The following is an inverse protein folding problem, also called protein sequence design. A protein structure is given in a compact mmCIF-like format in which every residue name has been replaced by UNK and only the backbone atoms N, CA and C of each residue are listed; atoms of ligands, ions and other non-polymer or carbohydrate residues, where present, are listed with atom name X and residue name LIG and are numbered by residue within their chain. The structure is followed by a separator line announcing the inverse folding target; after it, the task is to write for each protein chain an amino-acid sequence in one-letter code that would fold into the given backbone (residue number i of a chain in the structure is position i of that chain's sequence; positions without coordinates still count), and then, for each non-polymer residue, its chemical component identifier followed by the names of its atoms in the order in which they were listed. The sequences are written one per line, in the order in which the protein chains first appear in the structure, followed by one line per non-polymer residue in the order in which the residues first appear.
data_IF_545910244727
#
_entry.id   IF_545910244727
#
_cell.length_a   1.000
_cell.length_b   1.000
_cell.length_c   1.000
_cell.angle_alpha   90.00
_cell.angle_beta   90.00
_cell.angle_gamma   90.00
#
_symmetry.space_group_name_H-M   'P 1'
#
loop_
_entity.id
_entity.type
_entity.pdbx_description
1 polymer ?
#
# COMPACT_ATOMS: atom_id res chain seq x y z
N UNK A 1 -2.00 14.24 -42.18
CA UNK A 1 -2.77 12.40 -41.05
C UNK A 1 -2.10 13.58 -39.42
N UNK A 2 -3.08 13.98 -39.01
CA UNK A 2 -2.75 14.17 -37.42
C UNK A 2 -2.48 13.02 -36.39
N UNK A 3 -1.67 12.55 -36.13
CA UNK A 3 -1.18 11.31 -35.07
C UNK A 3 -1.69 11.14 -33.69
N UNK A 4 -3.16 10.44 -33.86
CA UNK A 4 -3.51 10.33 -32.50
C UNK A 4 -2.66 9.74 -31.97
N UNK A 5 -1.90 9.51 -31.31
CA UNK A 5 -1.38 8.68 -29.79
C UNK A 5 -2.59 8.47 -28.67
N UNK A 6 -3.29 7.27 -28.76
CA UNK A 6 -4.14 7.74 -27.81
C UNK A 6 -3.65 7.83 -26.38
N UNK A 7 -4.41 8.58 -25.71
CA UNK A 7 -4.14 8.35 -24.08
C UNK A 7 -3.45 7.14 -23.71
N UNK A 8 -2.42 7.01 -23.51
CA UNK A 8 -1.93 6.37 -22.22
C UNK A 8 -2.89 6.10 -21.08
N UNK A 9 -3.55 4.99 -21.06
CA UNK A 9 -4.38 4.81 -20.18
C UNK A 9 -3.72 4.86 -19.15
N UNK A 10 -4.37 6.39 -18.23
CA UNK A 10 -3.16 6.86 -17.00
C UNK A 10 -3.36 5.75 -15.82
N UNK A 11 -2.54 4.26 -16.32
CA UNK A 11 -2.80 3.98 -14.53
C UNK A 11 -1.47 4.50 -13.90
N UNK A 12 -2.19 4.89 -12.73
CA UNK A 12 -1.84 5.78 -12.00
C UNK A 12 -0.69 5.44 -11.21
N UNK A 13 0.52 5.57 -11.49
CA UNK A 13 1.85 4.75 -11.06
C UNK A 13 1.73 3.83 -9.80
N UNK A 14 0.91 5.20 -8.64
CA UNK A 14 0.33 4.80 -7.32
C UNK A 14 0.06 3.41 -7.03
N UNK A 15 -0.69 2.98 -7.69
CA UNK A 15 -1.94 1.50 -8.41
C UNK A 15 -1.17 0.97 -8.22
N UNK A 16 0.01 0.99 -9.76
CA UNK A 16 1.22 0.23 -10.12
C UNK A 16 2.44 -0.40 -8.45
N UNK A 17 2.38 0.52 -7.42
CA UNK A 17 3.57 0.44 -6.60
C UNK A 17 2.49 -0.15 -5.68
N UNK A 18 1.51 -0.31 -5.15
CA UNK A 18 0.76 -0.84 -4.23
C UNK A 18 0.41 -2.19 -4.82
N UNK A 19 -0.12 -2.34 -5.99
CA UNK A 19 -0.24 -3.73 -7.02
C UNK A 19 1.08 -4.38 -6.81
N UNK A 20 2.11 -3.84 -6.79
CA UNK A 20 3.76 -4.52 -6.89
C UNK A 20 3.75 -4.90 -5.70
N UNK A 21 3.67 -4.22 -4.12
CA UNK A 21 3.86 -4.65 -2.77
C UNK A 21 2.81 -5.48 -2.77
N UNK A 22 2.07 -5.50 -3.14
CA UNK A 22 0.87 -6.98 -2.83
C UNK A 22 1.54 -7.86 -3.27
N UNK A 23 1.99 -7.97 -4.44
CA UNK A 23 2.33 -9.17 -5.59
C UNK A 23 3.39 -9.44 -4.79
N UNK A 24 4.50 -9.26 -3.70
CA UNK A 24 5.46 -9.14 -3.44
C UNK A 24 5.16 -9.74 -1.35
N UNK A 25 3.61 -9.81 -1.56
CA UNK A 25 3.02 -10.51 -0.39
C UNK A 25 3.29 -9.26 0.71
N UNK A 26 3.38 -8.05 0.71
CA UNK A 26 3.22 -6.97 1.62
C UNK A 26 1.69 -7.24 1.93
N UNK A 27 1.24 -7.56 3.64
CA UNK A 27 0.30 -7.69 3.98
C UNK A 27 -0.33 -6.53 5.34
N UNK A 28 0.59 -6.01 5.42
CA UNK A 28 0.49 -4.48 6.51
C UNK A 28 0.69 -3.36 5.96
N UNK A 29 -0.47 -2.39 5.65
CA UNK A 29 0.16 -1.25 5.83
C UNK A 29 -0.21 -0.23 7.22
N UNK A 30 0.71 0.52 6.96
CA UNK A 30 -0.09 1.53 8.36
C UNK A 30 0.74 2.80 7.59
N UNK A 31 -0.32 3.88 8.14
CA UNK A 31 -0.23 5.09 7.99
C UNK A 31 -1.07 6.28 8.52
N UNK A 32 -0.53 7.41 8.41
CA UNK A 32 -1.03 8.78 9.22
C UNK A 32 -2.57 9.03 7.78
N UNK A 33 -3.15 9.57 8.10
CA UNK A 33 -4.33 10.21 6.99
C UNK A 33 -3.11 11.57 6.56
N UNK A 34 -2.89 11.45 5.07
CA UNK A 34 -2.33 11.91 4.76
C UNK A 34 -2.70 12.60 2.96
N UNK A 35 -3.03 13.44 2.50
CA UNK A 35 -3.46 13.63 0.63
C UNK A 35 -2.63 13.29 0.12
N UNK A 36 -1.19 13.21 0.22
CA UNK A 36 -0.36 13.11 -1.01
C UNK A 36 -0.50 11.54 -1.32
N UNK A 37 -1.20 10.36 -0.20
CA UNK A 37 -0.66 9.12 -0.51
C UNK A 37 -2.68 8.37 -0.51
N UNK A 38 -2.98 9.84 -0.03
CA UNK A 38 -4.82 9.06 -0.43
C UNK A 38 -4.95 7.52 -1.43
N UNK A 39 -4.51 7.64 -2.77
CA UNK A 39 -4.63 6.45 -3.50
C UNK A 39 -4.08 5.48 -2.87
N UNK A 40 -2.64 5.13 -2.04
CA UNK A 40 -2.76 4.18 -1.65
C UNK A 40 -2.96 3.95 -0.38
N UNK A 41 -3.76 5.15 0.40
CA UNK A 41 -4.94 4.79 1.77
C UNK A 41 -5.67 4.24 1.28
N UNK A 42 -6.51 4.42 -0.06
CA UNK A 42 -7.99 4.45 -0.06
C UNK A 42 -7.54 2.51 -0.78
N UNK A 43 -6.79 2.41 -1.24
CA UNK A 43 -6.19 1.07 -1.76
C UNK A 43 -5.88 -0.18 -0.41
N UNK A 44 -5.33 0.46 -0.05
CA UNK A 44 -5.06 -0.58 1.02
C UNK A 44 -6.36 -0.67 2.32
N UNK A 45 -7.27 0.41 2.73
CA UNK A 45 -8.22 0.04 3.00
C UNK A 45 -10.04 -0.47 2.33
N UNK A 46 -9.91 -0.48 0.93
CA UNK A 46 -10.50 -1.50 0.50
C UNK A 46 -10.13 -2.52 -0.23
N UNK A 47 -8.89 -3.59 -0.02
CA UNK A 47 -8.57 -4.68 0.06
C UNK A 47 -8.35 -5.29 1.49
N UNK A 48 -9.32 -6.53 1.04
CA UNK A 48 -9.48 -6.95 2.35
C UNK A 48 -8.69 -8.24 2.75
N UNK A 49 -7.47 -8.34 1.65
CA UNK A 49 -5.90 -8.97 1.78
C UNK A 49 -4.68 -7.70 2.82
N UNK A 50 -5.18 -6.88 2.84
CA UNK A 50 -4.34 -5.89 3.71
C UNK A 50 -4.87 -5.64 5.12
N UNK A 51 -3.97 -5.39 5.77
CA UNK A 51 -4.55 -5.34 6.82
C UNK A 51 -3.70 -3.67 7.16
N UNK A 52 -4.73 -3.07 6.65
CA UNK A 52 -4.70 -1.37 6.74
C UNK A 52 -4.78 -0.54 8.53
N UNK A 53 -4.03 0.00 8.96
CA UNK A 53 -4.15 0.45 10.64
C UNK A 53 -3.83 2.02 10.14
N UNK A 54 -4.81 2.76 10.79
CA UNK A 54 -4.26 4.17 11.15
C UNK A 54 -3.96 4.54 12.23
N UNK A 55 -2.43 5.49 12.10
CA UNK A 55 -2.05 5.78 13.75
C UNK A 55 -1.84 6.99 13.60
N UNK A 56 -1.76 7.56 14.66
CA UNK A 56 -1.40 9.46 14.99
C UNK A 56 -0.22 9.78 14.70
N UNK A 57 0.92 8.98 14.81
CA UNK A 57 2.06 9.95 13.88
C UNK A 57 2.31 8.81 13.19
N UNK A 58 3.58 8.82 12.55
CA UNK A 58 4.66 7.99 11.85
C UNK A 58 5.14 7.04 12.69
N UNK A 59 6.02 7.12 13.79
CA UNK A 59 6.55 7.06 14.56
C UNK A 59 6.15 5.44 15.26
N UNK A 60 4.71 5.52 15.73
CA UNK A 60 4.16 4.65 15.82
C UNK A 60 4.38 3.42 14.97
N UNK A 61 4.64 3.42 13.28
CA UNK A 61 4.34 2.28 12.42
C UNK A 61 5.47 1.82 12.55
N UNK A 62 6.90 1.96 12.76
CA UNK A 62 7.72 1.36 13.08
C UNK A 62 7.95 0.27 14.17
N UNK A 63 7.19 0.24 15.44
CA UNK A 63 7.00 -0.75 16.60
C UNK A 63 5.59 -1.77 15.86
N UNK A 64 4.85 -1.11 15.48
CA UNK A 64 4.23 -2.43 14.46
C UNK A 64 4.47 -3.09 13.36
N UNK A 65 4.92 -2.47 12.74
CA UNK A 65 5.72 -2.83 11.43
C UNK A 65 6.70 -4.22 12.23
N UNK A 66 7.78 -3.56 13.11
CA UNK A 66 8.53 -4.58 13.25
C UNK A 66 7.91 -5.79 13.90
N UNK A 67 6.85 -5.52 14.90
CA UNK A 67 5.85 -6.88 15.76
C UNK A 67 5.40 -7.69 14.75
N UNK A 68 4.54 -7.14 13.70
CA UNK A 68 4.19 -7.90 12.32
C UNK A 68 4.99 -8.87 11.44
N UNK A 69 5.96 -8.38 10.84
CA UNK A 69 7.30 -8.95 10.47
C UNK A 69 8.08 -9.91 11.50
N UNK A 70 7.88 -9.75 12.66
CA UNK A 70 8.41 -11.19 13.34
C UNK A 70 8.02 -12.02 13.62
N UNK A 71 6.28 -11.31 14.01
CA UNK A 71 4.81 -12.46 14.02
C UNK A 71 5.04 -13.49 12.56
N UNK A 72 5.05 -13.11 11.67
CA UNK A 72 4.59 -13.49 10.44
C UNK A 72 5.86 -14.68 10.27
N UNK A 73 7.10 -13.81 10.52
CA UNK A 73 8.36 -15.00 10.47
C UNK A 73 8.47 -16.06 11.53
N UNK A 74 7.39 -15.79 12.77
CA UNK A 74 7.22 -16.84 13.63
C UNK A 74 6.13 -17.76 12.74
N UNK A 75 5.57 -17.63 12.31
CA UNK A 75 4.42 -18.48 11.85
C UNK A 75 4.79 -19.54 10.83
N UNK A 76 4.66 -20.76 11.23
CA UNK A 76 5.21 -21.71 10.12
C UNK A 76 4.35 -21.60 8.91
N UNK A 77 5.03 -21.38 7.73
CA UNK A 77 4.41 -21.30 6.32
C UNK A 77 3.66 -22.25 5.75
#
# INVERSE_FOLDING_TARGET
MLNIVPPVAQTRWQEDVFRILKAHDVRHVVYVPDAGHSVAIDLAEQDEDIHSVVLTTEEEGIGYLAGAWLGASAAPC
#
